data_IF_727798046665
#
_entry.id   IF_727798046665
#
_cell.length_a   1.000
_cell.length_b   1.000
_cell.length_c   1.000
_cell.angle_alpha   90.00
_cell.angle_beta   90.00
_cell.angle_gamma   90.00
#
_symmetry.space_group_name_H-M   'P 1'
#
loop_
_entity.id
_entity.type
_entity.pdbx_description
1 polymer ?
#
# COMPACT_ATOMS: atom_id res chain seq x y z
N UNK A 1 4.77 12.69 13.82
CA UNK A 1 6.12 13.10 13.68
C UNK A 1 6.67 13.64 12.74
N UNK A 2 7.22 14.85 11.71
CA UNK A 2 7.63 14.97 10.68
C UNK A 2 9.34 15.33 10.94
N UNK A 3 9.84 15.13 10.02
CA UNK A 3 11.51 15.42 10.11
C UNK A 3 11.64 16.80 9.50
N UNK A 4 12.65 17.77 9.94
CA UNK A 4 12.78 19.00 9.44
C UNK A 4 12.83 19.00 8.18
N UNK A 5 13.49 18.11 7.06
CA UNK A 5 13.77 18.32 5.85
C UNK A 5 12.20 17.84 5.09
N UNK A 6 11.20 17.30 5.89
CA UNK A 6 10.13 16.82 4.88
C UNK A 6 9.64 15.20 5.10
N UNK A 7 8.79 14.94 4.84
CA UNK A 7 9.07 13.41 4.10
C UNK A 7 7.85 13.55 2.61
N UNK A 8 8.12 12.91 1.95
CA UNK A 8 7.55 12.12 1.00
C UNK A 8 6.05 11.33 1.04
N UNK A 9 5.27 12.26 0.56
CA UNK A 9 3.89 11.67 1.08
C UNK A 9 3.79 10.68 -0.05
N UNK A 10 4.08 10.55 -0.90
CA UNK A 10 3.97 9.03 -1.73
C UNK A 10 4.86 7.99 -1.46
N UNK A 11 5.85 7.96 -0.72
CA UNK A 11 6.94 7.33 0.10
C UNK A 11 6.29 6.77 1.07
N UNK A 12 5.43 7.73 1.85
CA UNK A 12 4.53 7.19 2.98
C UNK A 12 3.31 5.93 2.28
N UNK A 13 2.46 6.79 1.49
CA UNK A 13 0.96 5.92 0.87
C UNK A 13 2.09 4.57 0.74
N UNK A 14 2.98 4.45 -0.04
CA UNK A 14 3.45 3.24 -0.66
C UNK A 14 3.81 2.53 0.26
N UNK A 15 4.82 2.89 1.34
CA UNK A 15 4.71 2.05 2.63
C UNK A 15 3.41 1.47 3.42
N UNK A 16 2.74 2.53 3.63
CA UNK A 16 1.08 1.93 4.27
C UNK A 16 0.72 0.67 3.46
N UNK A 17 1.01 0.67 2.22
CA UNK A 17 -0.08 0.10 1.21
C UNK A 17 0.83 -1.64 1.02
N UNK A 18 2.13 -1.06 0.95
CA UNK A 18 3.06 -2.17 1.23
C UNK A 18 2.69 -3.36 2.66
N UNK A 19 2.83 -2.51 3.59
CA UNK A 19 2.28 -2.94 4.79
C UNK A 19 1.24 -3.71 5.01
N UNK A 20 0.08 -2.97 4.59
CA UNK A 20 -1.28 -3.67 4.30
C UNK A 20 -1.42 -4.90 3.27
N UNK A 21 -0.52 -4.89 2.31
CA UNK A 21 -0.50 -6.26 1.55
C UNK A 21 0.14 -7.41 1.99
N UNK A 22 1.13 -6.97 2.78
CA UNK A 22 2.14 -8.11 3.53
C UNK A 22 1.21 -8.65 5.26
N UNK A 23 0.59 -7.46 5.42
CA UNK A 23 -0.54 -8.27 6.42
C UNK A 23 -1.44 -9.18 5.73
N UNK A 24 -2.33 -8.81 4.79
CA UNK A 24 -3.28 -9.81 4.06
C UNK A 24 -2.42 -10.76 3.06
N UNK A 25 -1.25 -10.54 3.27
CA UNK A 25 -0.48 -11.82 1.96
C UNK A 25 -0.74 -11.85 0.51
N UNK A 26 -1.11 -10.47 0.17
CA UNK A 26 -1.14 -9.93 -1.32
C UNK A 26 -2.64 -9.84 -1.29
N UNK A 27 -3.41 -10.13 -0.82
CA UNK A 27 -5.11 -10.15 -0.42
C UNK A 27 -5.59 -8.06 -0.45
N UNK A 28 -5.69 -8.02 -2.13
CA UNK A 28 -5.82 -6.66 -2.31
C UNK A 28 -7.35 -6.00 -1.66
N UNK A 29 -8.07 -6.95 -1.93
CA UNK A 29 -9.91 -6.80 -1.29
C UNK A 29 -9.69 -6.19 0.83
N UNK A 30 -8.99 -7.40 1.13
CA UNK A 30 -8.41 -6.79 2.71
C UNK A 30 -7.82 -5.75 2.57
N UNK A 31 -6.60 -5.80 1.98
CA UNK A 31 -5.71 -4.93 2.41
C UNK A 31 -6.83 -3.59 2.22
N UNK A 32 -7.47 -3.35 1.05
CA UNK A 32 -8.31 -2.18 0.92
C UNK A 32 -9.10 -1.96 2.13
N UNK A 33 -9.92 -2.91 2.59
CA UNK A 33 -10.57 -2.61 4.24
C UNK A 33 -9.72 -2.42 4.99
N UNK A 34 -8.87 -2.82 5.61
CA UNK A 34 -7.90 -2.24 6.49
C UNK A 34 -7.23 -0.70 6.08
N UNK A 35 -7.14 -0.39 4.90
CA UNK A 35 -7.14 0.79 4.70
C UNK A 35 -8.35 2.05 4.72
N UNK A 36 -9.14 1.42 4.65
CA UNK A 36 -10.42 2.46 4.44
C UNK A 36 -10.60 2.90 3.57
N UNK A 37 -10.33 2.04 2.30
CA UNK A 37 -10.44 2.60 1.09
C UNK A 37 -11.66 1.93 -0.18
N UNK A 38 -12.10 1.95 -0.89
CA UNK A 38 -12.27 0.98 -2.09
C UNK A 38 -11.54 0.17 -2.71
N UNK A 39 -11.38 -1.27 -2.88
CA UNK A 39 -10.74 -1.67 -3.71
C UNK A 39 -10.13 -1.38 -5.04
N UNK A 40 -10.96 -0.58 -5.64
CA UNK A 40 -10.67 -0.01 -7.63
C UNK A 40 -9.45 1.62 -6.91
N UNK A 41 -10.05 1.86 -5.97
CA UNK A 41 -8.87 2.70 -5.80
C UNK A 41 -7.47 2.78 -5.13
N UNK A 42 -7.56 1.55 -4.23
CA UNK A 42 -6.57 0.49 -3.95
C UNK A 42 -5.55 0.04 -5.43
N UNK A 43 -6.40 -0.21 -6.16
CA UNK A 43 -5.83 -1.15 -7.25
C UNK A 43 -5.09 0.10 -7.67
N UNK A 44 -5.67 1.05 -8.29
CA UNK A 44 -5.20 2.49 -8.95
C UNK A 44 -3.92 2.62 -8.23
N UNK A 45 -3.36 2.82 -6.81
CA UNK A 45 -2.40 3.32 -6.66
C UNK A 45 -1.69 2.31 -6.16
N UNK A 46 -1.56 1.15 -6.33
CA UNK A 46 -1.19 -0.15 -6.52
C UNK A 46 -0.24 0.22 -8.15
N UNK A 47 -0.84 0.30 -8.79
CA UNK A 47 -0.61 0.51 -10.26
C UNK A 47 0.66 1.64 -10.07
N UNK A 48 0.00 2.73 -9.65
CA UNK A 48 0.37 3.81 -9.72
C UNK A 48 2.27 3.86 -9.02
N UNK A 49 1.81 3.21 -7.67
CA UNK A 49 3.53 3.21 -7.07
C UNK A 49 4.14 1.83 -8.29
N UNK A 50 3.54 1.22 -8.80
CA UNK A 50 4.17 -0.21 -9.35
C UNK A 50 4.48 -1.26 -8.28
N UNK A 51 3.88 -1.24 -7.07
CA UNK A 51 3.74 -2.37 -6.14
C UNK A 51 3.19 -3.48 -6.74
N UNK A 52 4.26 -4.82 -6.59
CA UNK A 52 4.02 -5.86 -6.94
C UNK A 52 2.99 -6.79 -6.13
N UNK A 53 2.04 -6.75 -5.83
CA UNK A 53 1.38 -7.78 -5.28
C UNK A 53 1.56 -9.43 -4.88
N UNK A 54 2.30 -9.84 -6.28
CA UNK A 54 2.42 -10.68 -6.52
C UNK A 54 3.91 -11.54 -6.14
N UNK A 55 4.70 -10.43 -5.27
CA UNK A 55 6.16 -10.64 -4.45
C UNK A 55 6.08 -11.51 -3.60
N UNK A 56 6.87 -12.72 -3.23
CA UNK A 56 7.11 -13.22 -2.33
C UNK A 56 6.50 -13.32 -1.41
N UNK A 57 7.39 -11.52 -0.99
CA UNK A 57 7.12 -11.27 0.14
C UNK A 57 6.20 -10.94 0.91
N UNK A 58 4.81 -10.79 0.27
CA UNK A 58 3.36 -11.29 0.43
C UNK A 58 2.49 -12.32 0.77
N UNK A 59 3.18 -12.85 0.83
CA UNK A 59 2.57 -14.27 0.73
C UNK A 59 2.90 -15.07 2.30
#
# INVERSE_FOLDING_TARGET
HLPNEGVSLDLLERRVIEAALRHTGGNVLRAAQLLQVTRDRLRYRIAKFGIDTQAAEFQ
#
